data_IF_623095624409
#
_entry.id   IF_623095624409
#
_cell.length_a   1.000
_cell.length_b   1.000
_cell.length_c   1.000
_cell.angle_alpha   90.00
_cell.angle_beta   90.00
_cell.angle_gamma   90.00
#
_symmetry.space_group_name_H-M   'P 1'
#
loop_
_entity.id
_entity.type
_entity.pdbx_description
1 polymer ?
#
# COMPACT_ATOMS: atom_id res chain seq x y z
N UNK A 1 73.36 -39.64 62.34
CA UNK A 1 73.11 -38.59 62.90
C UNK A 1 72.56 -37.97 61.69
N UNK A 2 71.51 -37.94 61.48
CA UNK A 2 71.16 -37.94 60.25
C UNK A 2 70.02 -37.19 60.57
N UNK A 3 69.84 -35.63 60.28
CA UNK A 3 69.38 -34.65 60.23
C UNK A 3 68.26 -34.38 59.50
N UNK A 4 66.51 -34.41 59.39
CA UNK A 4 65.69 -34.66 58.52
C UNK A 4 65.04 -33.44 58.57
N UNK A 5 65.53 -32.96 57.17
CA UNK A 5 64.63 -31.31 57.25
C UNK A 5 62.92 -31.74 56.23
N UNK A 6 62.25 -30.90 57.33
CA UNK A 6 60.71 -30.96 56.54
C UNK A 6 60.76 -29.55 55.72
N UNK A 7 60.43 -30.26 54.04
CA UNK A 7 59.57 -29.30 53.34
C UNK A 7 57.87 -29.26 53.52
N UNK A 8 58.07 -27.56 53.89
CA UNK A 8 56.31 -27.45 53.91
C UNK A 8 55.79 -26.94 52.29
N UNK A 9 54.87 -27.17 51.68
CA UNK A 9 54.79 -26.62 50.27
C UNK A 9 53.40 -26.21 50.01
N UNK A 10 53.63 -24.92 50.32
CA UNK A 10 52.38 -24.54 49.89
C UNK A 10 51.75 -24.24 48.73
N UNK A 11 50.48 -24.91 48.71
CA UNK A 11 49.24 -24.65 48.05
C UNK A 11 48.94 -23.34 47.65
N UNK A 12 48.81 -22.74 46.46
CA UNK A 12 48.12 -21.92 46.03
C UNK A 12 47.28 -21.47 45.57
N UNK A 13 45.52 -21.76 46.17
CA UNK A 13 44.29 -21.41 45.34
C UNK A 13 44.99 -20.25 44.16
N UNK A 14 44.93 -20.78 42.85
CA UNK A 14 44.40 -19.65 42.14
C UNK A 14 43.15 -19.84 41.24
N UNK A 15 42.37 -18.78 42.14
CA UNK A 15 40.49 -18.28 41.92
C UNK A 15 40.76 -17.64 40.05
N UNK A 16 40.26 -18.96 39.27
CA UNK A 16 40.02 -17.91 37.86
C UNK A 16 38.81 -17.82 37.98
N UNK A 17 38.91 -16.23 37.92
CA UNK A 17 37.47 -15.33 37.76
C UNK A 17 36.97 -15.72 36.44
N UNK A 18 35.87 -16.32 35.93
CA UNK A 18 35.41 -16.80 34.48
C UNK A 18 34.42 -15.51 34.77
N UNK A 19 34.96 -14.25 33.66
CA UNK A 19 34.16 -13.39 33.03
C UNK A 19 32.97 -13.63 32.24
N UNK A 20 31.97 -13.88 32.56
CA UNK A 20 30.66 -14.51 31.50
C UNK A 20 30.50 -13.17 30.98
N UNK A 21 31.26 -13.04 29.75
CA UNK A 21 30.33 -11.47 28.54
C UNK A 21 29.65 -12.22 28.18
N UNK A 22 28.00 -11.62 28.40
CA UNK A 22 26.99 -11.58 28.42
C UNK A 22 27.04 -11.33 26.92
N UNK A 23 27.09 -12.11 25.41
CA UNK A 23 26.78 -11.82 24.46
C UNK A 23 25.51 -11.28 23.78
N UNK A 24 24.99 -9.60 24.33
CA UNK A 24 23.84 -9.19 24.26
C UNK A 24 23.77 -9.18 22.57
N UNK A 25 23.46 -10.81 21.57
CA UNK A 25 22.85 -10.98 20.56
C UNK A 25 22.15 -9.57 20.26
N UNK A 26 22.31 -9.01 18.96
CA UNK A 26 21.67 -7.72 18.30
C UNK A 26 20.78 -8.79 18.00
N UNK A 27 19.64 -8.67 18.37
CA UNK A 27 18.39 -9.22 18.04
C UNK A 27 17.69 -8.39 16.81
N UNK A 28 18.27 -9.10 15.68
CA UNK A 28 17.53 -8.45 14.27
C UNK A 28 16.07 -7.95 14.36
N UNK A 29 15.94 -6.98 14.38
CA UNK A 29 14.22 -6.64 14.21
C UNK A 29 13.77 -7.79 12.83
N UNK A 30 12.98 -7.95 13.11
CA UNK A 30 12.15 -8.90 12.12
C UNK A 30 11.68 -7.67 10.75
N UNK A 31 11.59 -8.34 9.48
CA UNK A 31 11.13 -7.70 8.63
C UNK A 31 9.53 -7.61 8.27
N UNK A 32 8.87 -6.44 7.82
CA UNK A 32 7.69 -6.63 7.91
C UNK A 32 7.76 -6.58 5.90
N UNK A 33 7.58 -8.24 5.41
CA UNK A 33 7.21 -8.05 4.08
C UNK A 33 5.97 -7.29 3.32
N UNK A 34 6.82 -5.90 2.66
CA UNK A 34 5.37 -5.40 2.04
C UNK A 34 5.36 -5.61 0.44
N UNK A 35 4.46 -6.05 -0.28
CA UNK A 35 4.34 -5.89 -1.84
C UNK A 35 3.85 -4.53 -1.98
N UNK A 36 4.52 -3.99 -3.28
CA UNK A 36 3.70 -2.39 -3.71
C UNK A 36 3.48 -2.79 -5.16
N UNK A 37 3.06 -2.33 -5.78
CA UNK A 37 3.00 -1.87 -7.17
C UNK A 37 3.03 -0.55 -7.83
N UNK A 38 4.56 -0.23 -7.42
CA UNK A 38 4.95 0.94 -7.38
C UNK A 38 4.67 2.21 -9.09
N UNK A 39 3.72 2.41 -9.80
CA UNK A 39 3.34 3.27 -10.51
C UNK A 39 2.34 3.69 -10.45
N UNK A 40 1.86 4.28 -9.19
CA UNK A 40 0.58 4.49 -8.90
C UNK A 40 0.73 6.21 -7.61
N UNK A 41 1.91 7.22 -8.43
CA UNK A 41 1.91 7.93 -7.44
C UNK A 41 0.69 9.10 -6.92
N UNK A 42 0.70 10.22 -6.22
CA UNK A 42 1.52 9.76 -5.13
C UNK A 42 1.48 8.98 -3.66
N UNK A 43 1.09 7.95 -4.20
CA UNK A 43 0.72 6.22 -3.11
C UNK A 43 1.98 5.95 -3.11
N UNK A 44 2.10 5.09 -3.89
CA UNK A 44 3.49 4.40 -4.55
C UNK A 44 4.24 3.85 -5.32
N UNK A 45 5.19 4.78 -5.35
CA UNK A 45 6.36 4.98 -6.74
C UNK A 45 7.40 4.56 -6.48
N UNK A 46 8.33 4.48 -7.47
CA UNK A 46 10.31 4.24 -7.56
C UNK A 46 10.39 5.72 -8.36
N UNK A 47 11.50 5.86 -6.98
CA UNK A 47 12.31 7.26 -7.78
C UNK A 47 13.03 6.94 -8.92
N UNK A 48 13.86 7.52 -9.57
CA UNK A 48 15.13 7.47 -10.22
C UNK A 48 16.62 6.39 -9.38
N UNK A 49 16.47 6.33 -8.23
CA UNK A 49 17.53 5.48 -7.52
C UNK A 49 17.03 4.00 -7.76
N UNK A 50 15.64 3.77 -7.50
CA UNK A 50 14.82 3.01 -7.20
C UNK A 50 14.53 2.59 -5.96
N UNK A 51 14.70 3.66 -5.05
CA UNK A 51 14.01 3.84 -3.68
C UNK A 51 12.44 3.76 -3.96
N UNK A 52 11.98 3.22 -3.08
CA UNK A 52 10.00 3.16 -2.85
C UNK A 52 9.83 4.42 -2.12
N UNK A 53 9.26 5.19 -2.82
CA UNK A 53 8.34 6.56 -1.84
C UNK A 53 7.27 6.42 -1.97
N UNK A 54 6.25 7.76 -1.26
CA UNK A 54 4.92 7.57 -1.32
C UNK A 54 3.96 7.69 -0.20
N UNK A 55 2.66 8.04 -0.37
CA UNK A 55 1.89 8.23 0.98
C UNK A 55 1.97 7.00 1.72
N UNK A 56 1.40 5.71 0.82
CA UNK A 56 1.12 4.38 1.34
C UNK A 56 2.78 3.57 1.70
N UNK A 57 3.66 4.46 1.37
CA UNK A 57 5.30 3.86 1.63
C UNK A 57 5.41 4.53 3.33
N UNK A 58 4.95 5.40 3.33
CA UNK A 58 5.21 6.13 4.59
C UNK A 58 4.37 5.79 5.65
N UNK A 59 3.24 5.32 5.27
CA UNK A 59 2.29 4.84 6.36
C UNK A 59 2.77 3.07 7.01
N UNK A 60 3.53 2.70 5.72
CA UNK A 60 3.88 1.26 6.16
C UNK A 60 5.33 1.67 7.19
N UNK A 61 6.11 2.13 6.77
CA UNK A 61 7.31 2.67 7.11
C UNK A 61 6.79 3.53 8.56
N UNK A 62 5.88 3.70 9.12
CA UNK A 62 5.42 4.15 10.25
C UNK A 62 4.88 3.18 10.86
N UNK A 63 4.07 1.76 10.54
CA UNK A 63 3.49 0.82 10.84
C UNK A 63 4.72 0.27 11.33
N UNK A 64 5.06 -0.15 10.83
CA UNK A 64 6.26 -1.05 10.96
C UNK A 64 7.47 -0.74 12.49
N UNK A 65 7.59 0.63 11.93
CA UNK A 65 8.44 1.17 13.27
C UNK A 65 7.75 0.90 14.44
N UNK A 66 6.35 1.40 14.91
CA UNK A 66 5.52 1.43 16.20
C UNK A 66 5.56 -0.07 16.25
N UNK A 67 5.12 -1.41 15.55
CA UNK A 67 5.97 -2.81 15.36
C UNK A 67 6.81 -3.15 16.01
N UNK A 68 8.25 -1.96 16.12
CA UNK A 68 9.81 -2.84 16.12
C UNK A 68 9.75 -3.53 15.30
N UNK A 69 9.71 -3.40 13.98
CA UNK A 69 10.14 -4.44 12.51
C UNK A 69 11.06 -3.29 11.83
N UNK A 70 11.24 -3.49 10.57
CA UNK A 70 12.43 -2.76 9.78
C UNK A 70 10.86 -3.23 8.80
N UNK A 71 11.07 -2.53 7.44
CA UNK A 71 10.26 -2.70 6.40
C UNK A 71 11.22 -3.34 5.30
N UNK A 72 10.62 -4.66 4.37
CA UNK A 72 11.44 -4.79 2.74
C UNK A 72 10.10 -4.61 1.80
N UNK A 73 10.64 -3.44 0.73
CA UNK A 73 9.07 -3.93 -0.06
C UNK A 73 9.91 -4.10 -1.23
N UNK A 74 9.09 -5.19 -1.65
CA UNK A 74 9.09 -5.85 -3.12
C UNK A 74 8.61 -5.32 -4.28
N UNK A 75 8.74 -4.97 -5.35
CA UNK A 75 8.05 -4.69 -6.64
C UNK A 75 7.35 -5.70 -7.17
N UNK A 76 5.64 -5.90 -7.52
CA UNK A 76 4.92 -6.65 -7.95
C UNK A 76 3.91 -6.03 -8.59
N UNK A 77 3.47 -6.69 -9.85
CA UNK A 77 2.30 -6.10 -10.58
C UNK A 77 1.35 -6.14 -9.57
N UNK A 78 0.14 -5.58 -10.26
CA UNK A 78 -0.92 -5.11 -9.44
C UNK A 78 -1.86 -6.09 -8.59
N UNK A 79 -2.10 -7.19 -10.27
CA UNK A 79 -2.74 -8.78 -9.23
C UNK A 79 -1.77 -9.59 -9.43
N UNK A 80 -0.47 -9.44 -8.99
CA UNK A 80 0.50 -10.69 -8.42
C UNK A 80 0.29 -10.12 -6.66
N UNK A 81 0.00 -8.69 -6.39
CA UNK A 81 -0.60 -8.98 -4.80
C UNK A 81 -1.11 -9.68 -4.08
N UNK A 82 -2.43 -9.90 -5.23
CA UNK A 82 -3.47 -11.07 -4.11
C UNK A 82 -3.05 -12.16 -4.36
N UNK A 83 -2.58 -12.51 -4.83
CA UNK A 83 -1.57 -14.26 -5.40
C UNK A 83 -0.24 -14.05 -4.15
N UNK A 84 0.34 -12.85 -3.92
CA UNK A 84 1.47 -12.59 -2.90
C UNK A 84 1.37 -12.91 -1.41
N UNK A 85 -0.05 -12.35 -0.99
CA UNK A 85 -0.42 -12.46 0.18
C UNK A 85 -1.30 -13.71 0.48
N UNK A 86 -1.93 -14.39 -0.72
CA UNK A 86 -2.39 -15.89 -0.56
C UNK A 86 -1.30 -16.25 -0.11
N UNK A 87 -0.25 -16.43 -0.27
CA UNK A 87 0.36 -17.34 -0.57
C UNK A 87 1.57 -16.73 0.98
N UNK A 88 1.47 -15.96 1.30
CA UNK A 88 2.11 -15.75 2.49
C UNK A 88 3.31 -15.36 2.11
N UNK A 89 3.64 -14.59 0.86
CA UNK A 89 5.10 -14.41 0.62
C UNK A 89 5.68 -13.33 0.35
N UNK A 90 4.98 -12.40 0.77
CA UNK A 90 4.28 -10.99 1.76
C UNK A 90 3.47 -10.57 2.72
N UNK A 91 3.70 -10.02 4.13
CA UNK A 91 2.84 -10.40 4.87
C UNK A 91 1.76 -8.56 4.57
N UNK A 92 2.02 -7.46 4.02
CA UNK A 92 0.85 -6.43 3.68
C UNK A 92 1.18 -6.29 2.46
N UNK A 93 0.46 -5.81 1.83
CA UNK A 93 0.01 -5.30 0.13
C UNK A 93 -0.35 -3.39 0.44
N UNK A 94 0.25 -2.91 -0.22
CA UNK A 94 0.39 -1.66 -0.82
C UNK A 94 -0.08 -1.54 -2.04
N UNK A 95 -1.15 -1.08 -2.41
CA UNK A 95 -1.35 0.28 -4.25
C UNK A 95 -2.90 0.83 -3.85
N UNK A 96 -3.29 1.38 -3.18
CA UNK A 96 -4.30 1.30 -3.25
C UNK A 96 -5.58 0.48 -3.47
N UNK A 97 -5.54 0.04 -2.43
CA UNK A 97 -6.33 -1.62 -2.66
C UNK A 97 -7.48 -1.25 -1.67
N UNK A 98 -8.64 -1.12 -2.68
CA UNK A 98 -10.20 -0.91 -2.28
C UNK A 98 -10.06 -2.26 -1.26
N UNK A 99 -10.88 -1.85 0.00
CA UNK A 99 -11.76 -2.85 0.73
C UNK A 99 -12.75 -3.07 0.57
N UNK A 100 -13.18 -4.43 -0.50
CA UNK A 100 -14.33 -4.92 -1.36
C UNK A 100 -14.87 -6.15 -0.73
N UNK A 101 -15.86 -6.12 -0.27
CA UNK A 101 -16.67 -7.38 0.29
C UNK A 101 -16.22 -8.64 -0.31
N UNK A 102 -15.74 -9.01 -2.04
CA UNK A 102 -15.10 -9.69 -2.79
C UNK A 102 -13.73 -10.17 -2.00
N UNK A 103 -13.00 -9.52 -1.95
CA UNK A 103 -11.56 -9.23 -0.92
C UNK A 103 -11.58 -9.66 0.34
N UNK A 104 -12.69 -9.31 0.50
CA UNK A 104 -12.44 -9.70 2.24
C UNK A 104 -12.73 -10.98 2.41
N UNK A 105 -13.35 -11.64 1.21
CA UNK A 105 -13.46 -13.28 1.06
C UNK A 105 -12.41 -13.96 1.70
N UNK A 106 -11.39 -13.68 0.54
CA UNK A 106 -10.13 -14.22 0.35
C UNK A 106 -8.91 -13.36 1.36
N UNK A 107 -8.98 -12.24 1.80
CA UNK A 107 -8.10 -11.37 2.47
C UNK A 107 -8.56 -10.59 3.55
N UNK A 108 -7.71 -9.77 4.28
CA UNK A 108 -7.83 -9.27 5.43
C UNK A 108 -7.81 -7.81 5.10
N UNK A 109 -8.17 -6.83 5.75
CA UNK A 109 -7.82 -5.58 5.87
C UNK A 109 -7.82 -4.69 6.88
N UNK A 110 -6.69 -3.67 7.01
CA UNK A 110 -7.15 -2.73 8.50
C UNK A 110 -8.40 -2.33 8.18
N UNK A 111 -8.31 -1.25 9.25
CA UNK A 111 -9.06 -0.14 8.94
C UNK A 111 -8.87 0.86 7.93
N UNK A 112 -9.69 1.72 7.15
CA UNK A 112 -9.48 2.57 6.10
C UNK A 112 -8.65 3.69 6.35
N UNK A 113 -7.97 3.91 5.50
CA UNK A 113 -6.79 4.99 6.07
C UNK A 113 -6.94 6.19 5.38
N UNK A 114 -7.67 5.58 3.69
CA UNK A 114 -8.09 7.04 2.31
C UNK A 114 -9.48 6.47 2.17
N UNK A 115 -10.06 7.58 1.60
CA UNK A 115 -11.31 7.62 0.86
C UNK A 115 -11.12 7.95 -0.60
N UNK A 116 -11.68 7.49 -1.24
CA UNK A 116 -11.39 7.46 -2.93
C UNK A 116 -12.92 7.52 -3.74
N UNK A 117 -12.81 7.63 -4.47
CA UNK A 117 -13.93 7.76 -5.83
C UNK A 117 -13.24 7.14 -6.85
N UNK A 118 -13.99 6.87 -7.77
CA UNK A 118 -13.71 6.28 -9.08
C UNK A 118 -14.20 7.42 -10.10
N UNK A 119 -13.33 7.27 -11.66
CA UNK A 119 -13.82 8.81 -12.16
C UNK A 119 -13.06 8.15 -13.75
N UNK A 120 -14.10 8.86 -14.83
CA UNK A 120 -13.67 8.81 -16.38
C UNK A 120 -12.74 10.22 -16.86
N UNK A 121 -12.11 9.78 -17.14
CA UNK A 121 -10.93 10.39 -17.95
C UNK A 121 -10.74 10.55 -19.04
N UNK A 122 -10.62 11.27 -20.14
CA UNK A 122 -10.09 11.41 -21.59
C UNK A 122 -9.68 12.59 -21.54
N UNK A 123 -8.44 12.68 -23.00
CA UNK A 123 -8.51 14.00 -23.38
C UNK A 123 -9.12 14.67 -23.09
N UNK A 124 -8.67 16.60 -22.86
CA UNK A 124 -8.77 18.03 -22.08
C UNK A 124 -9.75 18.19 -23.40
N UNK A 125 -9.71 18.34 -24.42
CA UNK A 125 -10.63 18.61 -25.47
C UNK A 125 -11.63 17.76 -25.84
N UNK A 126 -12.14 16.44 -25.67
CA UNK A 126 -13.00 15.76 -25.28
C UNK A 126 -14.07 15.98 -24.81
N UNK A 127 -15.53 16.02 -25.57
CA UNK A 127 -16.50 16.10 -24.77
C UNK A 127 -17.16 15.03 -23.65
N UNK A 128 -17.52 15.10 -22.61
CA UNK A 128 -17.81 13.98 -21.86
C UNK A 128 -18.16 14.63 -20.16
N UNK A 129 -19.89 14.16 -20.18
CA UNK A 129 -20.08 15.18 -19.22
C UNK A 129 -21.17 14.27 -18.07
N UNK A 130 -21.07 13.24 -18.37
CA UNK A 130 -21.97 11.90 -17.75
C UNK A 130 -21.57 10.08 -18.07
N UNK A 131 -21.76 9.45 -17.62
CA UNK A 131 -21.17 8.48 -17.86
C UNK A 131 -21.92 7.89 -18.57
N UNK A 132 -22.92 7.94 -19.14
CA UNK A 132 -23.33 7.53 -20.20
C UNK A 132 -23.26 7.68 -21.88
N UNK A 133 -21.81 9.14 -21.45
CA UNK A 133 -21.68 9.23 -22.81
C UNK A 133 -20.33 7.95 -23.60
N UNK A 134 -19.97 7.16 -22.88
CA UNK A 134 -19.18 6.38 -22.52
C UNK A 134 -19.40 5.21 -23.45
N UNK A 135 -20.79 5.36 -24.34
CA UNK A 135 -21.72 4.63 -25.20
C UNK A 135 -20.78 4.49 -26.71
N UNK A 136 -20.04 3.63 -26.87
CA UNK A 136 -19.86 3.13 -28.57
C UNK A 136 -18.16 3.61 -27.65
N UNK A 137 -17.76 3.91 -26.95
CA UNK A 137 -15.94 3.99 -26.57
C UNK A 137 -15.50 2.94 -25.74
N UNK A 138 -13.86 2.83 -26.56
CA UNK A 138 -12.92 2.02 -25.88
C UNK A 138 -12.71 2.35 -24.55
N UNK A 139 -12.86 1.60 -23.57
CA UNK A 139 -12.80 1.75 -22.01
C UNK A 139 -11.19 1.39 -21.67
N UNK A 140 -10.27 1.74 -21.31
CA UNK A 140 -8.87 1.80 -20.77
C UNK A 140 -9.20 1.38 -19.24
N UNK A 141 -8.54 0.17 -18.82
CA UNK A 141 -8.59 0.15 -17.11
C UNK A 141 -7.23 -0.83 -16.78
N UNK A 142 -6.82 -0.11 -15.19
CA UNK A 142 -5.75 -1.69 -14.89
C UNK A 142 -6.46 -3.18 -14.47
N UNK A 143 -5.90 -3.78 -14.95
CA UNK A 143 -6.13 -5.22 -15.08
C UNK A 143 -6.42 -5.41 -13.67
N UNK A 144 -7.76 -6.25 -13.04
CA UNK A 144 -8.07 -6.57 -11.38
C UNK A 144 -8.26 -5.38 -10.64
N UNK A 145 -8.52 -4.55 -11.17
CA UNK A 145 -8.41 -3.35 -10.16
C UNK A 145 -10.51 -3.28 -10.25
N UNK A 146 -10.79 -2.69 -9.00
CA UNK A 146 -12.47 -2.01 -8.92
C UNK A 146 -13.04 -1.89 -10.11
N UNK A 147 -12.42 -0.59 -11.14
CA UNK A 147 -12.28 0.03 -12.09
C UNK A 147 -12.36 -1.57 -13.78
N UNK A 148 -12.10 -1.89 -13.70
CA UNK A 148 -11.84 -3.18 -14.58
C UNK A 148 -13.33 -4.01 -14.05
N UNK A 149 -13.69 -3.77 -12.92
CA UNK A 149 -14.47 -4.95 -12.57
C UNK A 149 -15.76 -4.20 -12.91
N UNK A 150 -15.81 -2.70 -12.67
CA UNK A 150 -17.27 -1.91 -12.99
C UNK A 150 -17.64 -1.39 -14.05
N UNK A 151 -16.19 -1.61 -14.80
CA UNK A 151 -16.11 -1.44 -16.41
C UNK A 151 -16.58 -2.78 -17.53
N UNK A 152 -16.93 -4.18 -17.03
CA UNK A 152 -17.39 -4.90 -17.54
C UNK A 152 -18.50 -5.44 -16.91
N UNK A 153 -19.11 -5.06 -15.79
CA UNK A 153 -20.16 -5.00 -15.10
C UNK A 153 -21.28 -4.20 -15.40
N UNK A 154 -20.89 -3.12 -15.97
CA UNK A 154 -21.50 -2.32 -17.03
C UNK A 154 -21.33 -2.20 -18.43
N UNK A 155 -20.64 -3.35 -18.99
CA UNK A 155 -20.28 -2.93 -20.63
C UNK A 155 -21.78 -2.69 -21.23
N UNK A 156 -22.45 -3.47 -20.89
CA UNK A 156 -24.08 -3.51 -21.76
C UNK A 156 -24.94 -2.36 -20.98
N UNK A 157 -24.61 -1.99 -20.15
CA UNK A 157 -25.56 -1.43 -19.46
C UNK A 157 -25.09 -0.05 -20.12
N UNK A 158 -24.12 0.38 -20.58
CA UNK A 158 -23.15 2.07 -21.40
C UNK A 158 -22.97 1.68 -22.51
N UNK A 159 -23.32 0.38 -23.52
CA UNK A 159 -23.05 0.11 -24.21
C UNK A 159 -21.47 0.72 -24.97
N UNK A 160 -20.75 0.25 -23.78
CA UNK A 160 -18.80 0.59 -24.04
C UNK A 160 -18.67 -0.89 -25.07
N UNK A 161 -17.81 -0.09 -26.09
CA UNK A 161 -17.40 -0.74 -27.50
C UNK A 161 -16.77 -2.06 -26.96
N UNK A 162 -15.05 -1.31 -26.13
CA UNK A 162 -14.59 -2.55 -26.04
C UNK A 162 -13.82 -2.51 -24.82
N UNK A 163 -13.23 -3.13 -23.82
CA UNK A 163 -12.26 -2.59 -22.58
C UNK A 163 -10.84 -2.98 -22.78
N UNK A 164 -10.05 -2.36 -22.39
CA UNK A 164 -9.15 -2.81 -22.73
C UNK A 164 -8.53 -2.19 -21.51
N UNK A 165 -7.77 -3.76 -20.97
CA UNK A 165 -7.24 -3.81 -19.66
C UNK A 165 -5.41 -4.31 -19.59
N UNK A 166 -5.17 -3.12 -19.22
CA UNK A 166 -3.68 -2.75 -19.06
C UNK A 166 -2.74 -3.41 -17.56
N UNK A 167 -1.39 -3.97 -17.90
CA UNK A 167 -0.91 -4.07 -16.56
C UNK A 167 -0.59 -3.04 -15.71
N UNK A 168 -0.28 -1.63 -16.63
CA UNK A 168 0.28 -0.81 -15.88
C UNK A 168 -0.55 0.22 -15.80
N UNK A 169 -0.89 1.24 -15.06
CA UNK A 169 -1.45 2.70 -14.87
C UNK A 169 -0.86 3.50 -16.02
N UNK A 170 0.10 3.79 -15.96
CA UNK A 170 1.32 4.73 -16.95
C UNK A 170 0.96 4.12 -18.46
N UNK A 171 0.91 2.95 -18.42
CA UNK A 171 0.82 2.81 -20.31
C UNK A 171 -0.80 3.00 -20.79
N UNK A 172 -1.59 2.46 -19.56
CA UNK A 172 -3.27 2.98 -19.92
C UNK A 172 -3.62 4.50 -20.00
N UNK A 173 -2.83 5.18 -19.28
CA UNK A 173 -2.84 6.76 -19.45
C UNK A 173 -1.95 7.48 -20.74
N UNK A 174 -0.98 6.77 -21.18
CA UNK A 174 0.10 7.21 -22.33
C UNK A 174 -1.32 6.86 -23.39
N UNK A 175 -1.87 5.28 -23.83
CA UNK A 175 -2.96 5.08 -24.54
C UNK A 175 -4.15 5.85 -24.55
N UNK A 176 -4.16 6.02 -23.35
CA UNK A 176 -5.65 7.43 -23.50
C UNK A 176 -5.07 8.80 -24.08
N UNK A 177 -4.06 9.44 -23.93
CA UNK A 177 -3.33 10.44 -24.03
C UNK A 177 -2.96 10.19 -26.22
N UNK A 178 -2.32 9.34 -26.37
CA UNK A 178 -2.77 8.74 -27.82
C UNK A 178 -3.78 8.51 -28.70
N UNK A 179 -5.06 8.09 -28.03
CA UNK A 179 -6.25 8.49 -28.54
C UNK A 179 -6.48 6.58 -28.94
N UNK A 180 -6.12 5.62 -28.24
CA UNK A 180 -5.67 4.33 -28.64
C UNK A 180 -6.60 3.56 -27.63
N UNK A 181 -7.04 4.32 -26.18
CA UNK A 181 -8.13 4.39 -25.65
C UNK A 181 -9.01 5.59 -25.59
N UNK A 182 -10.36 5.73 -25.83
CA UNK A 182 -10.97 6.87 -25.72
C UNK A 182 -11.63 7.63 -24.18
N UNK A 183 -11.67 6.77 -23.30
CA UNK A 183 -11.45 7.08 -21.90
C UNK A 183 -10.67 5.73 -20.82
N UNK A 184 -11.01 6.23 -20.11
CA UNK A 184 -9.99 5.58 -19.05
C UNK A 184 -10.91 5.82 -17.42
N UNK A 185 -11.06 4.74 -16.81
CA UNK A 185 -11.72 4.92 -15.65
C UNK A 185 -11.03 3.99 -14.92
N UNK A 186 -10.23 4.87 -13.88
CA UNK A 186 -9.82 4.52 -12.53
C UNK A 186 -10.04 5.34 -11.36
N UNK A 187 -9.12 5.19 -9.88
CA UNK A 187 -9.18 6.08 -8.99
C UNK A 187 -9.18 7.49 -9.55
N UNK A 188 -9.80 8.14 -8.85
CA UNK A 188 -9.39 10.00 -9.02
C UNK A 188 -8.36 10.33 -8.73
N UNK A 189 -7.96 10.27 -7.05
CA UNK A 189 -6.28 11.15 -6.85
C UNK A 189 -5.37 10.37 -7.52
N UNK A 190 -5.40 8.99 -8.09
CA UNK A 190 -4.07 8.69 -9.06
C UNK A 190 -4.18 9.61 -9.88
N UNK A 191 -5.31 9.89 -10.46
CA UNK A 191 -5.53 10.46 -11.79
C UNK A 191 -4.81 11.71 -12.40
N UNK A 192 -5.80 12.39 -11.03
CA UNK A 192 -5.16 14.03 -10.56
C UNK A 192 -4.08 14.32 -10.23
N UNK A 193 -3.06 13.49 -9.80
CA UNK A 193 -1.81 13.47 -9.61
C UNK A 193 -1.34 13.39 -10.95
N UNK A 194 -1.34 12.34 -11.74
CA UNK A 194 -1.05 11.93 -13.32
C UNK A 194 -1.05 13.18 -14.13
N UNK A 195 -2.25 13.68 -13.85
CA UNK A 195 -2.61 14.84 -14.23
C UNK A 195 -2.04 16.16 -14.23
N UNK A 196 -0.99 16.64 -13.40
CA UNK A 196 -0.50 17.91 -12.77
C UNK A 196 1.07 17.69 -13.95
N UNK A 197 1.38 16.75 -14.75
CA UNK A 197 2.12 16.13 -15.84
C UNK A 197 1.88 16.13 -17.39
N UNK A 198 0.68 14.89 -17.19
CA UNK A 198 -0.49 15.09 -18.38
C UNK A 198 -0.88 16.08 -18.89
N UNK A 199 -1.24 17.28 -19.15
CA UNK A 199 -1.74 18.17 -19.14
C UNK A 199 -2.67 18.20 -20.43
N UNK A 200 -2.77 17.46 -21.34
CA UNK A 200 -3.81 16.87 -22.32
C UNK A 200 -4.86 15.91 -21.79
N UNK A 201 -4.77 15.27 -20.26
CA UNK A 201 -5.78 14.89 -19.75
C UNK A 201 -6.87 15.56 -19.06
N UNK A 202 -7.87 14.79 -18.67
CA UNK A 202 -8.48 15.33 -17.10
C UNK A 202 -9.62 14.30 -16.91
N UNK A 203 -10.17 14.42 -15.90
CA UNK A 203 -11.02 13.37 -14.80
C UNK A 203 -12.46 14.67 -15.34
N UNK A 204 -13.45 13.94 -16.09
CA UNK A 204 -14.59 14.60 -16.53
C UNK A 204 -15.59 14.44 -15.57
N UNK A 205 -15.86 12.71 -14.98
CA UNK A 205 -17.09 12.31 -14.54
C UNK A 205 -16.43 12.13 -13.49
N UNK A 206 -17.18 11.89 -12.13
CA UNK A 206 -16.75 11.23 -11.17
C UNK A 206 -17.71 10.37 -10.48
N UNK A 207 -17.80 9.12 -10.47
CA UNK A 207 -17.85 8.47 -9.98
C UNK A 207 -18.25 7.82 -8.76
N UNK A 208 -19.29 8.39 -7.80
CA UNK A 208 -19.19 8.34 -6.15
C UNK A 208 -19.28 6.82 -6.11
N UNK A 209 -18.48 6.10 -5.69
CA UNK A 209 -18.83 4.82 -5.06
C UNK A 209 -18.21 4.53 -3.72
N UNK A 210 -17.39 5.81 -3.11
CA UNK A 210 -17.59 5.63 -1.91
C UNK A 210 -16.56 4.34 -0.93
N UNK A 211 -15.05 4.31 -2.01
CA UNK A 211 -14.52 3.39 -1.86
C UNK A 211 -12.93 3.67 -0.73
N UNK A 212 -13.09 2.67 -0.10
CA UNK A 212 -11.96 3.20 1.17
C UNK A 212 -10.25 1.76 0.48
N UNK A 213 -9.72 2.37 1.07
CA UNK A 213 -8.13 1.76 0.88
C UNK A 213 -7.60 1.15 2.23
N UNK A 214 -7.20 0.03 2.23
CA UNK A 214 -6.70 -0.57 3.68
C UNK A 214 -5.55 -1.06 3.22
N UNK A 215 -4.32 -1.61 4.45
CA UNK A 215 -3.84 -2.39 3.98
C UNK A 215 -4.24 -3.40 4.09
N UNK A 216 -3.99 -4.26 2.75
CA UNK A 216 -4.50 -5.69 2.18
C UNK A 216 -3.43 -6.93 3.04
N UNK A 217 -3.47 -7.76 3.90
CA UNK A 217 -2.81 -8.98 4.45
C UNK A 217 -3.20 -10.17 4.15
N UNK A 218 -2.78 -11.36 4.50
CA UNK A 218 -3.03 -12.50 4.06
C UNK A 218 -4.93 -12.75 4.74
N UNK A 219 -5.81 -13.55 4.63
CA UNK A 219 -7.07 -13.75 5.56
C UNK A 219 -6.12 -14.54 6.58
N UNK A 220 -6.24 -13.31 8.50
CA UNK A 220 -6.62 -13.63 9.77
C UNK A 220 -4.81 -14.04 10.06
N UNK A 221 -4.29 -12.58 9.19
CA UNK A 221 -2.50 -12.84 9.79
C UNK A 221 -2.38 -12.15 10.86
N UNK A 222 -1.42 -12.28 11.44
CA UNK A 222 -1.51 -12.49 13.07
C UNK A 222 -0.49 -11.07 13.68
N UNK A 223 -0.18 -10.09 12.70
CA UNK A 223 0.27 -8.91 12.54
C UNK A 223 -1.08 -8.22 12.33
N UNK A 224 -2.36 -8.01 11.81
CA UNK A 224 -3.41 -7.82 11.02
C UNK A 224 -4.06 -6.68 12.21
N UNK A 225 -3.98 -7.34 13.92
CA UNK A 225 -4.47 -6.35 14.59
C UNK A 225 -3.62 -5.25 15.52
N UNK A 226 -2.55 -6.10 15.49
CA UNK A 226 -1.05 -5.06 15.43
C UNK A 226 -1.02 -3.56 14.87
N UNK A 227 -1.11 -3.97 13.48
CA UNK A 227 -1.01 -3.19 12.80
C UNK A 227 -2.24 -1.96 12.24
N UNK A 228 -3.48 -2.74 12.39
CA UNK A 228 -4.62 -1.43 12.37
C UNK A 228 -4.36 -0.83 13.95
N UNK A 229 -3.75 -1.15 14.95
CA UNK A 229 -3.79 -0.55 16.61
C UNK A 229 -2.50 0.55 16.04
N UNK A 230 -1.84 0.19 15.32
CA UNK A 230 -0.71 1.42 14.67
C UNK A 230 -1.25 2.20 13.66
N UNK A 231 -2.24 2.14 12.81
CA UNK A 231 -2.89 3.06 12.34
C UNK A 231 -3.61 3.93 13.32
N UNK A 232 -4.41 3.23 14.49
CA UNK A 232 -5.70 3.65 15.30
C UNK A 232 -4.88 5.04 16.18
N UNK A 233 -3.55 4.88 16.05
CA UNK A 233 -2.39 5.45 17.19
C UNK A 233 -2.31 6.50 15.93
N UNK A 234 -1.80 6.29 14.64
CA UNK A 234 -1.53 7.50 14.08
C UNK A 234 -2.67 8.12 13.53
N UNK A 235 -3.67 7.58 13.79
CA UNK A 235 -5.00 8.49 13.68
C UNK A 235 -4.98 10.02 15.01
N UNK A 236 -4.86 9.51 15.97
CA UNK A 236 -5.39 10.16 17.22
C UNK A 236 -4.19 10.79 17.33
N UNK A 237 -2.80 10.59 17.00
CA UNK A 237 -1.41 11.66 17.23
C UNK A 237 -1.19 12.57 16.23
N UNK A 238 -2.25 12.35 15.15
CA UNK A 238 -1.73 13.13 13.97
C UNK A 238 -0.79 12.59 12.72
N UNK A 239 -0.31 11.93 13.05
CA UNK A 239 0.79 11.00 12.25
C UNK A 239 0.46 10.90 10.85
N UNK A 240 -0.63 10.35 10.85
CA UNK A 240 -1.26 9.81 9.72
C UNK A 240 -1.82 11.29 8.60
N UNK A 241 -2.26 12.03 9.33
CA UNK A 241 -2.57 13.80 8.94
C UNK A 241 -1.53 14.22 8.51
N UNK A 242 -0.48 14.12 9.13
CA UNK A 242 0.68 14.99 8.86
C UNK A 242 1.62 14.21 7.60
N UNK A 243 1.32 13.21 7.29
CA UNK A 243 1.47 11.98 5.84
C UNK A 243 0.54 12.74 5.04
N UNK A 244 -0.24 12.55 5.21
CA UNK A 244 -1.66 13.34 4.37
C UNK A 244 -0.96 14.36 3.81
N UNK A 245 -0.58 15.54 4.49
CA UNK A 245 -0.13 16.48 4.41
C UNK A 245 1.22 16.84 3.48
N UNK A 246 1.94 16.02 3.90
CA UNK A 246 3.23 15.80 2.82
C UNK A 246 2.86 15.59 1.21
N UNK A 247 2.06 14.52 1.83
CA UNK A 247 1.91 13.83 -0.11
C UNK A 247 1.02 15.14 -0.84
N UNK A 248 -0.62 14.87 -0.05
CA UNK A 248 -1.80 15.91 -0.73
C UNK A 248 -1.68 17.76 -0.77
N UNK A 249 -0.74 18.00 0.10
CA UNK A 249 -0.56 19.18 0.39
C UNK A 249 -1.27 20.38 1.43
N UNK A 250 -2.31 19.88 1.83
CA UNK A 250 -3.10 19.83 2.63
C UNK A 250 -3.88 18.71 4.05
N UNK A 251 -4.09 18.95 5.03
CA UNK A 251 -4.41 18.15 5.79
C UNK A 251 -5.90 17.27 5.30
N UNK A 252 -5.92 16.40 5.91
CA UNK A 252 -6.98 15.64 5.52
C UNK A 252 -8.43 15.91 6.09
N UNK A 253 -10.04 15.74 5.39
CA UNK A 253 -11.13 16.43 5.64
C UNK A 253 -11.55 15.96 6.93
N UNK A 254 -12.00 16.44 8.25
CA UNK A 254 -12.24 16.20 9.18
C UNK A 254 -12.81 14.63 9.73
N UNK A 255 -13.81 14.30 8.63
CA UNK A 255 -14.62 13.25 8.15
C UNK A 255 -14.29 11.97 7.92
N UNK A 256 -12.92 12.22 7.33
CA UNK A 256 -12.26 11.44 6.02
C UNK A 256 -11.73 10.13 6.93
N UNK A 257 -11.08 8.98 6.29
CA UNK A 257 -10.93 7.66 6.80
C UNK A 257 -9.44 7.94 6.95
N UNK A 258 -9.06 9.24 6.95
CA UNK A 258 -7.50 9.40 7.12
C UNK A 258 -8.12 9.81 8.58
N UNK A 259 -8.38 10.67 8.96
CA UNK A 259 -8.54 11.42 9.97
C UNK A 259 -9.75 10.78 10.92
N UNK A 260 -10.19 10.12 10.71
CA UNK A 260 -11.72 9.23 11.78
C UNK A 260 -10.78 7.96 12.04
N UNK A 261 -10.83 7.01 13.04
CA UNK A 261 -11.04 5.69 13.58
C UNK A 261 -12.21 5.04 12.56
N UNK A 262 -12.07 4.06 12.40
CA UNK A 262 -12.95 3.63 11.88
C UNK A 262 -12.88 1.47 12.40
N UNK A 263 -14.12 1.40 12.41
CA UNK A 263 -14.16 -0.10 12.43
C UNK A 263 -12.87 -0.87 11.42
N UNK A 264 -12.13 -2.31 11.91
CA UNK A 264 -11.52 -2.91 10.62
C UNK A 264 -12.63 -3.76 10.36
N UNK A 265 -12.91 -3.87 8.47
CA UNK A 265 -13.93 -4.46 7.52
C UNK A 265 -14.05 -5.92 8.24
N UNK A 266 -15.08 -5.87 7.87
CA UNK A 266 -15.64 -7.76 8.27
C UNK A 266 -16.29 -7.95 6.44
N UNK A 267 -15.80 -9.36 6.51
CA UNK A 267 -16.61 -9.92 4.66
C UNK A 267 -18.42 -9.50 5.24
#
# INVERSE_FOLDING_TARGET
MTMTFFRRTVVGLAGAAILSVASAGLASAAALVVGSYPSNPPFEYKTASGSFEGFEVDIVNEVAKRLGMTVEISDLGFQALFAATASKRIDVAISSITITKERLGSQSFTQPYYDADMGIATRKEATLAKVEDIKGKVVGVLAGSTADKWAKENKEKYGISDIKSYNAQQDLLMDLSAGRADVAVSDVPGMEYAFLKMKDLAVKVRIKTGEQYGLMMTKDHPLLAKANDALTAMKKDGTLAAIHKKWFGSDPAADSATAKEQPMPKP
#
